data_IF_714760374756
#
_entry.id   IF_714760374756
#
_cell.length_a   1.000
_cell.length_b   1.000
_cell.length_c   1.000
_cell.angle_alpha   90.00
_cell.angle_beta   90.00
_cell.angle_gamma   90.00
#
_symmetry.space_group_name_H-M   'P 1'
#
loop_
_entity.id
_entity.type
_entity.pdbx_description
1 polymer ?
#
# COMPACT_ATOMS: atom_id res chain seq x y z
N UNK A 1 -8.98 -7.89 -1.10
CA UNK A 1 -8.35 -7.19 -2.15
C UNK A 1 -7.45 -7.55 -0.12
N UNK A 2 -5.99 -7.57 -0.40
CA UNK A 2 -4.82 -7.83 0.39
C UNK A 2 -4.30 -6.15 1.31
N UNK A 3 -4.41 -5.79 2.46
CA UNK A 3 -4.13 -5.02 2.73
C UNK A 3 -2.10 -4.80 2.86
N UNK A 4 -2.29 -3.54 2.36
CA UNK A 4 -0.34 -3.81 2.01
C UNK A 4 0.23 -2.99 3.59
N UNK A 5 1.14 -3.87 3.76
CA UNK A 5 1.94 -3.58 4.51
C UNK A 5 3.74 -3.23 4.18
N UNK A 6 4.08 -2.00 4.56
CA UNK A 6 5.20 -2.04 4.47
C UNK A 6 6.48 -2.61 5.03
N UNK A 7 7.29 -3.04 4.99
CA UNK A 7 8.52 -3.36 6.26
C UNK A 7 9.80 -2.47 5.48
N UNK A 8 10.06 -1.70 6.40
CA UNK A 8 11.13 -0.82 5.95
C UNK A 8 12.44 -0.55 6.99
N UNK A 9 13.64 -0.93 6.26
CA UNK A 9 14.80 -0.53 7.22
C UNK A 9 14.66 0.97 7.16
N UNK A 10 16.08 1.73 7.58
CA UNK A 10 16.76 3.24 7.96
C UNK A 10 16.65 3.71 6.65
N UNK A 11 16.90 5.02 6.09
CA UNK A 11 17.30 6.22 5.79
C UNK A 11 19.19 5.43 5.25
N UNK A 12 19.39 5.78 3.80
CA UNK A 12 20.62 4.97 3.62
C UNK A 12 21.21 3.79 4.14
N UNK A 13 20.12 2.61 3.67
CA UNK A 13 20.28 1.07 3.88
C UNK A 13 21.59 0.79 3.79
N UNK A 14 21.76 -0.15 4.48
CA UNK A 14 23.20 -0.96 4.42
C UNK A 14 22.75 -2.36 4.34
N UNK A 15 23.40 -3.27 4.27
CA UNK A 15 22.80 -4.60 4.03
C UNK A 15 21.84 -5.25 5.24
N UNK A 16 22.15 -5.13 6.48
CA UNK A 16 21.08 -5.16 7.24
C UNK A 16 19.99 -5.31 7.17
N UNK A 17 19.72 -3.42 6.88
CA UNK A 17 18.47 -3.06 6.66
C UNK A 17 17.08 -3.32 5.35
N UNK A 18 18.52 -3.78 4.50
CA UNK A 18 18.03 -4.65 3.01
C UNK A 18 17.45 -6.03 3.01
N UNK A 19 18.32 -6.68 4.05
CA UNK A 19 18.42 -8.04 4.05
C UNK A 19 17.07 -8.87 5.42
N UNK A 20 17.06 -7.65 5.71
CA UNK A 20 16.09 -7.99 7.24
C UNK A 20 14.42 -7.70 6.97
N UNK A 21 14.29 -6.52 6.15
CA UNK A 21 13.56 -6.31 5.63
C UNK A 21 12.84 -7.39 4.27
N UNK A 22 13.64 -8.20 3.36
CA UNK A 22 13.11 -9.38 2.47
C UNK A 22 13.19 -10.23 3.18
N UNK A 23 13.67 -10.76 4.51
CA UNK A 23 13.84 -11.92 5.06
C UNK A 23 12.58 -11.61 5.87
N UNK A 24 12.34 -10.42 6.67
CA UNK A 24 11.15 -10.61 7.19
C UNK A 24 9.63 -10.80 6.54
N UNK A 25 9.55 -9.84 5.25
CA UNK A 25 8.47 -9.76 4.27
C UNK A 25 7.94 -11.32 3.60
N UNK A 26 9.30 -12.22 3.84
CA UNK A 26 8.95 -13.44 3.20
C UNK A 26 8.47 -13.96 4.38
N UNK A 27 9.15 -14.36 5.68
CA UNK A 27 7.95 -14.82 6.99
C UNK A 27 6.96 -14.56 7.23
N UNK A 28 6.41 -13.35 6.96
CA UNK A 28 5.01 -12.54 7.50
C UNK A 28 4.27 -13.04 6.45
N UNK A 29 4.60 -13.07 4.94
CA UNK A 29 3.78 -13.65 4.16
C UNK A 29 3.64 -15.06 3.98
N UNK A 30 4.27 -16.41 4.15
CA UNK A 30 4.17 -17.50 4.77
C UNK A 30 3.27 -17.65 6.41
N UNK A 31 3.67 -16.70 6.79
CA UNK A 31 2.41 -16.78 8.50
C UNK A 31 1.24 -16.29 7.27
N UNK A 32 0.57 -15.52 7.03
CA UNK A 32 -0.30 -14.98 6.54
C UNK A 32 -0.98 -16.04 5.69
N UNK A 33 -0.51 -16.74 4.86
CA UNK A 33 -1.03 -17.81 4.11
C UNK A 33 -1.54 -18.78 5.10
N UNK A 34 -0.57 -19.16 6.03
CA UNK A 34 -1.36 -20.03 7.15
C UNK A 34 -2.09 -19.60 7.76
N UNK A 35 -2.56 -18.77 8.58
CA UNK A 35 -3.44 -17.86 8.78
C UNK A 35 -4.96 -17.86 7.99
N UNK A 36 -4.87 -18.07 6.72
CA UNK A 36 -5.78 -17.70 5.53
C UNK A 36 -6.10 -19.17 5.59
N UNK A 37 -5.37 -20.45 5.58
CA UNK A 37 -5.81 -21.55 5.68
C UNK A 37 -6.72 -22.09 6.45
N UNK A 38 -6.45 -21.37 8.17
CA UNK A 38 -6.90 -22.05 8.85
C UNK A 38 -8.02 -20.76 8.99
N UNK A 39 -8.50 -19.97 9.07
CA UNK A 39 -9.59 -18.97 8.99
C UNK A 39 -9.49 -17.92 7.39
N UNK A 40 -10.34 -18.72 6.86
CA UNK A 40 -10.28 -17.98 5.31
C UNK A 40 -10.94 -16.35 5.77
N UNK A 41 -11.87 -16.31 6.62
CA UNK A 41 -12.31 -14.75 6.59
C UNK A 41 -11.60 -13.88 7.31
N UNK A 42 -10.00 -14.37 7.41
CA UNK A 42 -9.23 -13.44 8.00
C UNK A 42 -8.73 -12.09 7.54
N UNK A 43 -8.64 -10.71 7.96
CA UNK A 43 -7.93 -10.11 7.13
C UNK A 43 -6.91 -10.41 6.67
N UNK A 44 -6.81 -10.12 5.46
CA UNK A 44 -5.51 -10.18 4.77
C UNK A 44 -4.44 -9.24 4.21
N UNK A 45 -3.43 -9.16 4.81
CA UNK A 45 -2.07 -8.50 4.58
C UNK A 45 -1.26 -9.11 3.84
N UNK A 46 -0.81 -8.12 2.68
CA UNK A 46 0.54 -8.55 1.91
C UNK A 46 1.73 -7.14 2.37
N UNK A 47 2.72 -8.39 2.85
CA UNK A 47 3.84 -7.18 3.52
C UNK A 47 4.84 -7.50 2.09
N UNK A 48 4.85 -6.19 1.90
CA UNK A 48 6.22 -5.42 0.81
C UNK A 48 7.30 -5.11 1.47
N UNK A 49 8.65 -5.76 0.95
CA UNK A 49 9.74 -5.33 1.05
C UNK A 49 10.05 -3.76 0.35
N UNK A 50 10.43 -2.76 1.23
CA UNK A 50 10.93 -1.89 0.96
C UNK A 50 12.31 -0.99 1.35
N UNK A 51 12.57 -0.22 0.63
CA UNK A 51 14.32 0.55 0.71
C UNK A 51 14.07 2.41 1.06
N UNK A 52 14.59 2.99 1.31
CA UNK A 52 14.68 4.06 1.85
C UNK A 52 15.63 5.21 0.88
N UNK A 53 16.56 4.23 0.02
CA UNK A 53 18.26 5.02 -0.67
C UNK A 53 18.55 3.58 -1.65
N UNK A 54 19.32 4.02 -2.22
CA UNK A 54 20.30 3.11 -3.18
C UNK A 54 20.33 1.90 -2.45
N UNK A 55 20.22 0.24 -3.20
CA UNK A 55 20.96 -0.51 -2.66
C UNK A 55 22.49 -0.90 -2.45
N UNK A 56 23.15 -1.14 -1.08
CA UNK A 56 24.53 -1.11 -1.35
C UNK A 56 24.92 -2.60 -2.23
N UNK A 57 26.34 -1.89 -2.53
CA UNK A 57 26.77 -3.29 -4.03
C UNK A 57 27.11 -4.20 -3.17
N UNK A 58 27.04 -4.79 -1.72
CA UNK A 58 27.02 -6.40 -1.62
C UNK A 58 25.64 -6.77 -1.48
N UNK A 59 24.47 -5.94 -1.04
CA UNK A 59 23.71 -6.78 -1.40
C UNK A 59 22.81 -6.58 -2.45
N UNK A 60 22.77 -6.12 -3.46
CA UNK A 60 22.77 -5.85 -4.70
C UNK A 60 23.36 -7.14 -5.37
N UNK A 61 24.83 -7.03 -5.12
CA UNK A 61 24.98 -8.56 -5.28
C UNK A 61 24.97 -9.95 -5.43
N UNK A 62 24.09 -9.82 -3.62
CA UNK A 62 23.52 -11.14 -3.28
C UNK A 62 22.19 -11.25 -3.64
N UNK A 63 21.59 -10.64 -4.08
CA UNK A 63 20.34 -10.72 -3.94
C UNK A 63 20.00 -10.99 -5.88
N UNK A 64 20.66 -10.31 -6.22
CA UNK A 64 20.88 -10.55 -7.91
C UNK A 64 21.40 -12.30 -7.99
N UNK A 65 22.35 -12.49 -6.82
CA UNK A 65 22.63 -14.09 -7.11
C UNK A 65 21.72 -14.96 -6.82
N UNK A 66 21.31 -14.60 -5.69
CA UNK A 66 20.36 -15.60 -5.38
C UNK A 66 18.83 -15.81 -5.98
N UNK A 67 18.57 -14.64 -7.26
CA UNK A 67 17.60 -14.56 -7.84
C UNK A 67 16.34 -13.68 -6.86
N UNK A 68 16.45 -13.15 -6.03
CA UNK A 68 15.85 -12.62 -5.04
C UNK A 68 15.34 -11.00 -5.45
N UNK A 69 13.94 -10.80 -5.97
CA UNK A 69 13.88 -9.53 -6.34
C UNK A 69 14.39 -7.71 -5.20
N UNK A 70 14.65 -7.16 -5.86
CA UNK A 70 15.42 -5.60 -4.96
C UNK A 70 13.72 -4.97 -4.30
N UNK A 71 13.95 -5.10 -2.70
CA UNK A 71 12.98 -4.32 -2.32
C UNK A 71 12.35 -2.94 -3.20
N UNK A 72 11.10 -2.53 -3.24
CA UNK A 72 10.72 -1.02 -3.60
C UNK A 72 11.28 0.13 -2.79
N UNK A 73 11.88 0.67 -4.30
CA UNK A 73 12.68 2.39 -3.61
C UNK A 73 11.23 3.33 -3.16
N UNK A 74 11.12 3.28 -2.24
CA UNK A 74 9.97 4.85 -1.58
C UNK A 74 10.64 5.75 -0.90
N UNK A 75 9.96 6.92 -1.26
CA UNK A 75 10.41 8.51 -0.74
C UNK A 75 9.60 8.39 0.62
N UNK A 76 8.84 8.23 0.81
CA UNK A 76 8.07 8.28 1.54
C UNK A 76 6.38 7.09 1.99
N UNK A 77 5.86 7.57 3.31
CA UNK A 77 4.78 6.90 3.47
C UNK A 77 3.65 7.46 4.03
N UNK A 78 3.53 8.39 2.70
CA UNK A 78 2.68 9.45 3.16
C UNK A 78 1.10 8.27 2.50
N UNK A 79 -0.04 8.36 2.85
CA UNK A 79 -1.31 7.91 2.20
C UNK A 79 -1.60 8.37 0.55
N UNK A 80 -1.57 7.54 -0.08
CA UNK A 80 -1.93 7.80 -1.70
C UNK A 80 -3.76 7.67 -1.97
N UNK A 81 -3.95 8.21 -2.96
CA UNK A 81 -4.98 7.92 -3.52
C UNK A 81 -5.64 6.84 -3.61
N UNK A 82 -4.15 5.63 -4.10
CA UNK A 82 -4.76 4.34 -4.29
C UNK A 82 -4.90 3.20 -3.02
N UNK A 83 -4.57 4.00 -1.60
CA UNK A 83 -4.85 3.17 -0.35
C UNK A 83 -6.48 3.87 0.30
N UNK A 84 -6.91 4.59 -0.35
CA UNK A 84 -8.44 4.96 -0.15
C UNK A 84 -9.75 4.89 -1.35
N UNK A 85 -9.31 4.58 -2.29
CA UNK A 85 -10.32 4.68 -3.77
C UNK A 85 -11.07 3.46 -3.43
N UNK A 86 -12.10 3.83 -3.85
CA UNK A 86 -13.19 2.63 -4.02
C UNK A 86 -12.98 1.99 -5.59
N UNK A 87 -11.99 1.19 -6.08
CA UNK A 87 -11.98 0.20 -6.69
C UNK A 87 -12.95 0.04 -7.47
N UNK A 88 -13.44 -1.05 -8.72
CA UNK A 88 -14.52 -0.76 -9.52
C UNK A 88 -16.02 0.06 -9.74
N UNK A 89 -15.57 0.92 -10.33
CA UNK A 89 -16.73 1.78 -10.03
C UNK A 89 -17.55 1.52 -10.85
N UNK A 90 -19.17 1.75 -10.44
CA UNK A 90 -20.02 0.82 -11.14
C UNK A 90 -20.23 1.99 -12.74
N UNK A 91 -20.22 1.37 -13.64
CA UNK A 91 -20.34 2.48 -15.08
C UNK A 91 -21.48 1.91 -15.88
N UNK A 92 -21.85 3.24 -16.13
CA UNK A 92 -23.05 2.83 -17.24
C UNK A 92 -22.05 3.20 -18.86
N UNK A 93 -22.90 3.12 -20.08
CA UNK A 93 -22.81 3.28 -21.50
C UNK A 93 -23.13 4.75 -21.83
N UNK A 94 -22.70 5.53 -22.67
CA UNK A 94 -23.12 7.07 -22.94
C UNK A 94 -24.58 6.74 -23.55
N UNK A 95 -25.00 5.30 -24.36
CA UNK A 95 -26.79 5.28 -24.26
C UNK A 95 -27.69 5.12 -23.34
N UNK A 96 -27.01 4.96 -21.95
CA UNK A 96 -27.93 4.35 -20.94
C UNK A 96 -28.81 5.97 -20.67
N UNK A 97 -30.20 5.49 -20.03
CA UNK A 97 -30.67 6.84 -19.67
C UNK A 97 -30.65 7.13 -18.13
N UNK A 98 -30.98 8.18 -18.06
CA UNK A 98 -31.11 8.76 -16.67
C UNK A 98 -32.20 7.66 -15.88
N UNK A 99 -32.68 7.44 -15.70
CA UNK A 99 -33.67 6.43 -15.40
C UNK A 99 -32.89 5.32 -14.81
N UNK A 100 -32.07 4.99 -15.64
CA UNK A 100 -31.16 3.51 -15.54
C UNK A 100 -29.96 4.20 -14.76
N UNK A 101 -29.41 4.93 -14.79
CA UNK A 101 -28.50 5.61 -13.94
C UNK A 101 -29.29 6.01 -12.53
N UNK A 102 -30.54 6.16 -12.12
CA UNK A 102 -31.27 6.19 -11.24
C UNK A 102 -31.34 5.05 -10.28
N UNK A 103 -31.83 3.70 -11.35
CA UNK A 103 -31.80 2.73 -11.03
C UNK A 103 -30.56 1.92 -10.58
N UNK A 104 -29.84 2.15 -10.80
CA UNK A 104 -28.24 1.58 -10.64
C UNK A 104 -27.92 2.54 -9.44
N UNK A 105 -27.74 3.69 -9.19
CA UNK A 105 -27.61 4.43 -7.87
C UNK A 105 -28.65 3.83 -6.82
N UNK A 106 -29.81 3.75 -6.89
CA UNK A 106 -30.19 3.28 -5.42
C UNK A 106 -30.08 1.38 -5.61
N UNK A 107 -29.86 0.60 -6.11
CA UNK A 107 -29.64 -0.45 -6.09
C UNK A 107 -28.11 -0.71 -5.70
N UNK A 108 -27.35 -0.54 -6.22
CA UNK A 108 -26.09 -0.27 -5.17
C UNK A 108 -25.66 0.65 -3.87
N UNK A 109 -26.52 1.60 -3.92
CA UNK A 109 -26.75 2.62 -2.66
C UNK A 109 -25.64 3.43 -2.79
N UNK A 110 -25.09 3.86 -4.49
CA UNK A 110 -24.10 5.16 -4.62
C UNK A 110 -24.71 6.64 -4.86
N UNK A 111 -24.21 7.08 -4.44
CA UNK A 111 -24.58 8.94 -4.63
C UNK A 111 -24.28 9.15 -6.34
N UNK A 112 -23.05 8.38 -7.07
CA UNK A 112 -22.78 8.89 -8.67
C UNK A 112 -22.27 7.34 -9.05
N UNK A 113 -22.37 7.36 -10.28
CA UNK A 113 -22.12 6.30 -11.15
C UNK A 113 -21.05 7.19 -12.67
N UNK A 114 -20.46 6.74 -13.20
CA UNK A 114 -19.35 6.99 -13.87
C UNK A 114 -20.01 6.57 -15.80
N UNK A 115 -19.88 7.30 -16.12
CA UNK A 115 -20.23 7.17 -17.66
C UNK A 115 -18.93 6.95 -18.42
N UNK A 116 -19.41 5.43 -19.29
CA UNK A 116 -18.01 5.14 -19.87
C UNK A 116 -18.11 5.06 -21.58
N UNK A 117 -17.50 5.20 -22.53
CA UNK A 117 -17.29 4.36 -23.99
C UNK A 117 -17.42 3.05 -23.87
N UNK A 118 -17.51 2.65 -25.60
CA UNK A 118 -17.36 1.43 -25.58
C UNK A 118 -15.82 0.94 -25.36
N UNK A 119 -14.75 1.87 -25.10
CA UNK A 119 -13.10 1.54 -24.64
C UNK A 119 -13.48 1.15 -23.48
N UNK A 120 -14.56 1.45 -22.51
CA UNK A 120 -14.24 1.79 -21.30
C UNK A 120 -13.36 3.21 -20.91
N UNK A 121 -13.42 4.23 -21.50
CA UNK A 121 -12.78 5.06 -21.04
C UNK A 121 -13.89 6.31 -20.43
N UNK A 122 -13.59 7.10 -19.70
CA UNK A 122 -14.22 7.86 -18.75
C UNK A 122 -14.81 8.90 -19.33
N UNK A 123 -16.21 9.15 -19.56
CA UNK A 123 -16.77 10.22 -20.42
C UNK A 123 -17.63 11.57 -19.54
N UNK A 124 -18.22 10.95 -18.37
CA UNK A 124 -18.69 11.22 -17.22
C UNK A 124 -19.15 10.91 -16.21
N UNK A 125 -19.94 11.57 -15.65
CA UNK A 125 -20.15 10.89 -14.10
C UNK A 125 -21.66 11.81 -14.27
N UNK A 126 -22.76 10.84 -13.57
CA UNK A 126 -24.29 11.12 -13.11
C UNK A 126 -24.30 10.73 -11.38
N UNK A 127 -24.87 11.96 -11.06
CA UNK A 127 -24.81 11.80 -9.75
C UNK A 127 -26.55 12.04 -9.17
N UNK A 128 -26.77 11.44 -8.22
CA UNK A 128 -28.11 11.55 -7.37
C UNK A 128 -28.69 13.25 -7.70
N UNK A 129 -27.86 13.70 -7.67
CA UNK A 129 -28.33 15.32 -7.26
C UNK A 129 -29.20 15.82 -8.85
N UNK A 130 -28.36 14.92 -9.88
CA UNK A 130 -28.90 15.44 -11.22
C UNK A 130 -30.49 14.73 -11.36
N UNK A 131 -30.28 13.72 -10.51
CA UNK A 131 -31.59 13.02 -11.00
C UNK A 131 -32.63 13.50 -9.85
N UNK A 132 -32.54 14.11 -9.05
CA UNK A 132 -33.27 14.97 -8.06
C UNK A 132 -33.63 15.93 -8.60
N UNK A 133 -32.31 16.89 -9.31
CA UNK A 133 -32.73 18.18 -9.75
C UNK A 133 -33.63 18.16 -11.03
N UNK A 134 -33.76 16.96 -11.79
CA UNK A 134 -34.77 16.68 -12.67
C UNK A 134 -36.32 16.72 -12.37
N UNK A 135 -36.13 16.07 -11.29
CA UNK A 135 -37.75 15.79 -10.51
C UNK A 135 -38.24 16.64 -10.01
N UNK A 136 -37.23 17.68 -9.23
CA UNK A 136 -37.71 19.22 -8.80
C UNK A 136 -38.32 19.81 -9.69
N UNK A 137 -37.14 20.16 -11.29
CA UNK A 137 -37.73 21.16 -12.18
C UNK A 137 -39.02 20.79 -12.65
N UNK A 138 -39.24 19.23 -12.64
CA UNK A 138 -40.73 18.75 -13.42
C UNK A 138 -41.69 19.46 -12.74
N UNK A 139 -41.75 19.59 -11.14
CA UNK A 139 -42.35 19.83 -10.13
C UNK A 139 -42.81 21.41 -10.01
N UNK A 140 -41.92 22.04 -10.45
CA UNK A 140 -42.00 23.90 -10.60
C UNK A 140 -42.54 24.25 -11.24
N UNK A 141 -43.41 23.19 -12.28
CA UNK A 141 -44.66 23.76 -13.41
C UNK A 141 -46.20 23.71 -12.29
N UNK A 142 -45.91 23.00 -11.74
CA UNK A 142 -47.15 22.89 -10.68
C UNK A 142 -47.93 23.89 -9.57
N UNK A 143 -47.41 25.18 -9.55
CA UNK A 143 -47.93 26.16 -9.07
C UNK A 143 -49.73 26.48 -9.65
N UNK A 144 -49.94 26.04 -10.21
CA UNK A 144 -51.36 26.76 -10.76
C UNK A 144 -52.50 26.28 -10.41
N UNK A 145 -53.44 27.28 -10.82
CA UNK A 145 -55.10 26.93 -10.02
C UNK A 145 -55.88 25.30 -10.82
N UNK A 146 -55.36 24.83 -11.57
CA UNK A 146 -55.67 23.38 -12.01
C UNK A 146 -54.50 22.48 -11.70
N UNK A 147 -54.34 21.87 -10.65
CA UNK A 147 -53.53 20.99 -9.77
C UNK A 147 -53.45 19.99 -10.49
N UNK A 148 -54.76 19.28 -11.51
CA UNK A 148 -54.87 17.96 -12.00
C UNK A 148 -53.93 18.53 -13.24
N UNK A 149 -53.62 18.78 -13.77
CA UNK A 149 -53.44 19.17 -14.81
C UNK A 149 -52.34 19.29 -15.43
N UNK A 150 -51.66 20.29 -14.34
CA UNK A 150 -50.26 20.75 -13.80
C UNK A 150 -49.27 19.30 -13.70
N UNK A 151 -49.95 18.64 -12.58
CA UNK A 151 -49.62 17.13 -12.33
C UNK A 151 -49.30 15.87 -13.29
N UNK A 152 -50.28 16.20 -14.42
CA UNK A 152 -49.85 15.66 -16.20
C UNK A 152 -48.99 15.83 -16.92
N UNK A 153 -49.08 16.94 -16.48
CA UNK A 153 -47.50 17.81 -16.99
C UNK A 153 -46.39 17.58 -16.76
N UNK A 154 -46.23 17.69 -15.26
CA UNK A 154 -45.01 17.19 -14.51
C UNK A 154 -44.76 16.33 -14.65
N UNK A 155 -45.39 14.83 -14.93
CA UNK A 155 -45.09 13.62 -15.10
C UNK A 155 -44.74 13.70 -16.39
N UNK A 156 -45.54 14.41 -17.39
CA UNK A 156 -44.82 13.74 -19.02
C UNK A 156 -43.48 14.26 -18.64
N UNK A 157 -43.22 15.59 -18.35
CA UNK A 157 -41.76 16.46 -18.63
C UNK A 157 -40.80 15.23 -17.57
N UNK A 158 -41.26 14.73 -16.62
CA UNK A 158 -40.48 13.78 -15.63
C UNK A 158 -40.17 13.07 -16.50
N UNK A 159 -41.02 11.77 -17.41
CA UNK A 159 -40.78 10.49 -18.23
C UNK A 159 -39.94 10.76 -18.89
N UNK A 160 -40.10 12.38 -19.91
CA UNK A 160 -39.36 12.90 -20.68
C UNK A 160 -37.73 12.94 -20.61
N UNK A 161 -37.33 13.94 -19.49
CA UNK A 161 -36.19 13.80 -18.83
C UNK A 161 -35.74 12.60 -18.60
N UNK A 162 -36.29 11.40 -18.12
CA UNK A 162 -35.80 10.12 -17.59
C UNK A 162 -35.41 9.57 -18.29
N UNK A 163 -36.03 9.83 -19.75
CA UNK A 163 -35.38 9.26 -20.63
C UNK A 163 -34.54 10.01 -21.67
N UNK A 164 -33.83 11.05 -21.00
CA UNK A 164 -32.80 11.20 -21.80
C UNK A 164 -31.47 10.34 -21.54
N UNK A 165 -30.57 9.97 -22.53
CA UNK A 165 -29.39 9.71 -22.97
C UNK A 165 -28.72 10.43 -21.64
N UNK A 166 -28.00 9.32 -21.06
CA UNK A 166 -26.78 10.26 -20.07
C UNK A 166 -25.83 11.28 -20.44
N UNK A 167 -25.57 10.91 -21.92
CA UNK A 167 -24.06 11.42 -22.92
C UNK A 167 -24.77 13.36 -22.89
N UNK A 168 -25.73 13.82 -22.58
CA UNK A 168 -26.68 14.68 -23.04
C UNK A 168 -26.43 15.45 -21.60
N UNK A 169 -26.29 14.70 -20.72
CA UNK A 169 -26.37 15.04 -19.19
C UNK A 169 -25.07 15.29 -17.88
N UNK A 170 -24.15 14.60 -18.31
CA UNK A 170 -22.72 14.97 -18.03
C UNK A 170 -22.40 15.98 -17.62
N UNK A 171 -21.89 15.64 -15.93
CA UNK A 171 -21.53 16.43 -14.91
C UNK A 171 -19.96 17.03 -15.23
N UNK A 172 -19.52 17.94 -15.45
CA UNK A 172 -18.09 18.76 -16.26
C UNK A 172 -17.48 19.18 -14.91
N UNK A 173 -17.83 19.48 -13.74
CA UNK A 173 -16.71 20.00 -12.49
C UNK A 173 -16.60 18.86 -11.86
N UNK A 174 -15.73 18.04 -12.58
CA UNK A 174 -15.05 16.68 -11.89
C UNK A 174 -13.89 16.53 -11.18
N UNK A 175 -13.14 16.69 -10.51
CA UNK A 175 -11.83 16.47 -9.72
C UNK A 175 -11.27 15.12 -10.42
N UNK A 176 -10.23 14.86 -11.20
CA UNK A 176 -9.46 14.13 -11.31
C UNK A 176 -8.46 13.81 -11.04
N UNK A 177 -7.76 12.61 -10.33
CA UNK A 177 -6.83 12.10 -9.34
C UNK A 177 -5.99 10.90 -10.33
N UNK A 178 -4.94 10.69 -9.48
CA UNK A 178 -4.38 10.07 -9.94
C UNK A 178 -3.91 8.74 -9.09
N UNK A 179 -3.70 7.54 -8.62
CA UNK A 179 -3.87 6.42 -8.55
C UNK A 179 -2.68 7.19 -7.11
N UNK A 180 -1.43 7.69 -7.66
CA UNK A 180 0.13 7.83 -7.27
C UNK A 180 -0.05 9.08 -5.86
N UNK A 181 -0.99 9.89 -6.79
CA UNK A 181 -1.06 10.96 -5.88
C UNK A 181 -1.63 10.82 -4.15
N UNK A 182 -0.91 12.00 -3.55
CA UNK A 182 -0.99 12.10 -2.11
C UNK A 182 -2.46 12.85 -1.83
N UNK A 183 -2.62 11.91 -0.99
CA UNK A 183 -4.14 12.26 -0.35
C UNK A 183 -3.95 13.15 0.41
N UNK A 184 -3.33 13.39 1.11
CA UNK A 184 -3.21 14.95 1.93
C UNK A 184 -3.39 16.37 0.89
N UNK A 185 -2.23 16.26 -0.46
CA UNK A 185 -2.53 17.38 -1.35
C UNK A 185 -3.87 17.10 -2.20
N UNK A 186 -4.49 16.50 -2.38
CA UNK A 186 -5.62 15.72 -3.15
C UNK A 186 -7.00 16.63 -2.20
N UNK A 187 -6.72 16.08 -0.91
CA UNK A 187 -7.88 16.25 -0.36
C UNK A 187 -8.88 17.66 -0.41
N UNK A 188 -8.17 18.36 -0.09
CA UNK A 188 -8.83 19.76 -0.37
C UNK A 188 -9.04 19.73 -1.58
N UNK A 189 -9.08 19.67 -2.95
CA UNK A 189 -10.04 19.69 -4.18
C UNK A 189 -11.25 18.84 -4.02
N UNK A 190 -11.06 17.78 -3.41
CA UNK A 190 -12.20 16.57 -3.25
C UNK A 190 -13.25 17.55 -2.48
N UNK A 191 -12.65 17.74 -1.41
CA UNK A 191 -13.86 18.66 0.09
C UNK A 191 -14.30 19.51 -0.45
N UNK A 192 -13.67 20.47 -1.22
CA UNK A 192 -14.12 21.63 -1.90
C UNK A 192 -14.79 21.60 -3.23
N UNK A 193 -15.08 20.22 -4.12
CA UNK A 193 -15.94 20.03 -5.25
C UNK A 193 -17.22 20.16 -4.80
N UNK A 194 -18.02 20.58 -5.96
CA UNK A 194 -19.70 20.25 -5.64
C UNK A 194 -19.83 18.76 -5.26
N UNK A 195 -19.40 18.03 -6.00
CA UNK A 195 -19.59 16.48 -5.92
C UNK A 195 -19.17 16.03 -4.71
N UNK A 196 -17.97 16.47 -4.46
CA UNK A 196 -17.41 15.88 -3.27
C UNK A 196 -16.77 14.67 -3.42
N UNK A 197 -16.51 14.01 -4.65
CA UNK A 197 -16.03 12.84 -4.94
C UNK A 197 -14.91 13.48 -6.20
N UNK A 198 -13.94 12.52 -6.40
CA UNK A 198 -12.73 12.44 -7.11
C UNK A 198 -12.90 11.33 -7.84
N UNK A 199 -12.45 11.00 -9.29
CA UNK A 199 -12.23 10.40 -10.25
C UNK A 199 -10.97 10.06 -10.46
N UNK A 200 -10.54 8.93 -10.48
CA UNK A 200 -9.22 8.46 -10.47
C UNK A 200 -9.17 7.42 -11.73
N UNK A 201 -8.15 8.22 -12.52
CA UNK A 201 -8.02 7.78 -13.88
C UNK A 201 -6.71 6.91 -13.98
N UNK A 202 -6.55 6.02 -15.07
CA UNK A 202 -5.12 5.15 -15.47
C UNK A 202 -5.10 6.61 -16.30
N UNK A 203 -3.38 6.19 -17.05
CA UNK A 203 -2.70 6.58 -18.39
C UNK A 203 -3.29 6.30 -19.52
N UNK A 204 -4.46 5.78 -19.48
CA UNK A 204 -5.14 5.38 -20.75
C UNK A 204 -6.85 5.84 -21.02
N UNK A 205 -6.81 6.50 -19.65
CA UNK A 205 -7.94 7.26 -19.75
C UNK A 205 -8.73 6.48 -18.96
N UNK A 206 -8.96 5.22 -18.67
CA UNK A 206 -10.20 3.99 -18.25
C UNK A 206 -10.18 4.41 -16.08
N UNK A 207 -11.77 5.09 -15.78
CA UNK A 207 -11.50 5.00 -14.27
C UNK A 207 -11.64 4.12 -13.44
N UNK A 208 -10.65 3.60 -12.65
CA UNK A 208 -9.99 2.36 -11.90
C UNK A 208 -10.25 3.01 -10.51
N UNK A 209 -10.89 3.93 -10.38
CA UNK A 209 -11.22 4.08 -8.47
C UNK A 209 -12.31 5.69 -8.73
N UNK A 210 -12.81 5.68 -7.75
CA UNK A 210 -13.58 6.91 -7.17
C UNK A 210 -13.31 7.17 -5.79
N UNK A 211 -12.67 8.22 -5.41
CA UNK A 211 -12.66 9.06 -4.10
C UNK A 211 -13.78 9.89 -3.33
N UNK A 212 -14.15 9.60 -1.88
CA UNK A 212 -15.27 10.40 -1.72
C UNK A 212 -14.77 10.89 -0.75
N UNK A 213 -15.48 12.01 -0.33
CA UNK A 213 -15.62 12.79 1.11
C UNK A 213 -15.11 12.07 2.56
N UNK A 214 -15.82 10.60 2.68
CA UNK A 214 -16.08 9.78 3.26
C UNK A 214 -14.52 9.32 3.53
N UNK A 215 -14.05 8.92 2.40
CA UNK A 215 -12.85 8.10 2.29
C UNK A 215 -12.01 9.17 2.40
N UNK A 216 -11.37 10.49 2.78
CA UNK A 216 -11.25 11.72 3.21
C UNK A 216 -10.87 11.80 3.90
N UNK A 217 -12.19 11.01 4.92
CA UNK A 217 -12.05 11.79 6.74
C UNK A 217 -12.01 10.78 7.11
N UNK A 218 -11.75 9.48 6.75
CA UNK A 218 -11.52 8.32 7.47
C UNK A 218 -9.94 8.43 8.16
N UNK A 219 -9.33 9.05 7.06
CA UNK A 219 -7.60 9.39 7.14
C UNK A 219 -6.77 7.98 7.63
N UNK A 220 -6.67 7.46 6.51
CA UNK A 220 -5.97 6.21 6.69
C UNK A 220 -4.89 6.10 6.76
N UNK A 221 -4.55 5.80 7.56
CA UNK A 221 -2.82 5.56 7.40
C UNK A 221 -1.83 4.38 7.04
N UNK A 222 -0.81 4.43 6.10
CA UNK A 222 -0.37 3.08 5.96
C UNK A 222 -0.03 2.47 7.19
N UNK A 223 0.22 1.03 6.88
CA UNK A 223 0.29 -0.05 8.14
C UNK A 223 2.30 0.00 7.66
N UNK A 224 2.84 -0.23 8.84
CA UNK A 224 4.38 0.28 8.43
C UNK A 224 4.97 -1.05 9.42
N UNK A 225 6.26 -1.82 9.14
CA UNK A 225 6.93 -2.82 10.48
C UNK A 225 8.40 -2.11 9.88
N UNK A 226 8.79 -1.75 10.81
CA UNK A 226 10.66 -0.86 10.83
C UNK A 226 11.23 -1.90 11.11
N UNK A 227 12.19 -2.29 10.69
CA UNK A 227 13.35 -3.68 10.58
C UNK A 227 14.51 -2.22 10.71
N UNK A 228 15.56 -2.94 11.56
CA UNK A 228 17.35 -1.86 11.83
C UNK A 228 16.84 -1.11 12.12
N UNK A 229 16.05 -0.27 12.53
CA UNK A 229 16.03 0.80 13.14
C UNK A 229 14.95 1.44 14.11
N UNK A 230 14.73 2.15 15.07
CA UNK A 230 13.47 2.61 16.04
C UNK A 230 13.18 4.12 16.33
N UNK A 231 14.21 4.93 14.87
CA UNK A 231 14.38 6.57 15.39
C UNK A 231 14.01 6.95 14.36
N UNK A 232 13.17 7.99 14.35
CA UNK A 232 12.61 9.29 13.71
C UNK A 232 13.16 9.07 12.46
N UNK A 233 14.14 9.90 12.63
CA UNK A 233 15.87 10.81 12.33
C UNK A 233 15.74 9.63 10.93
N UNK A 234 15.99 8.37 11.00
CA UNK A 234 16.24 7.29 10.49
C UNK A 234 14.86 6.84 9.89
N UNK A 235 13.52 6.86 9.96
CA UNK A 235 12.65 6.52 9.63
C UNK A 235 12.11 7.55 8.15
N UNK A 236 11.40 6.38 7.53
CA UNK A 236 11.04 6.99 5.88
C UNK A 236 9.95 8.87 6.49
N UNK A 237 10.20 9.67 5.51
CA UNK A 237 8.66 10.95 5.73
C UNK A 237 7.77 10.54 5.41
N UNK A 238 6.99 10.81 6.38
CA UNK A 238 5.77 10.67 6.76
C UNK A 238 5.36 9.76 7.71
N UNK A 239 6.78 9.35 8.62
CA UNK A 239 6.62 8.39 9.71
C UNK A 239 5.10 8.41 10.67
N UNK A 240 5.00 9.52 11.12
CA UNK A 240 4.39 10.41 11.78
C UNK A 240 2.78 10.24 11.28
N UNK A 241 2.64 9.93 10.51
CA UNK A 241 1.49 9.95 9.44
C UNK A 241 0.96 8.71 9.15
N UNK A 242 1.83 7.51 9.29
CA UNK A 242 1.86 6.46 8.70
C UNK A 242 1.38 5.57 10.52
N UNK A 243 0.99 3.95 10.55
CA UNK A 243 0.23 3.17 11.41
C UNK A 243 1.85 2.26 11.79
N UNK A 244 2.54 2.37 12.65
CA UNK A 244 3.78 1.64 12.71
C UNK A 244 3.04 0.50 13.71
N UNK A 245 3.31 -0.83 13.34
CA UNK A 245 2.41 -2.12 13.79
C UNK A 245 3.01 -3.19 14.43
N UNK A 246 4.37 -2.82 13.94
CA UNK A 246 5.83 -3.52 14.63
C UNK A 246 7.05 -3.18 14.24
N UNK A 247 7.85 -3.11 15.24
CA UNK A 247 9.19 -3.02 15.44
C UNK A 247 10.27 -4.49 15.29
N UNK A 248 11.05 -4.48 14.93
CA UNK A 248 12.37 -5.48 14.83
C UNK A 248 13.92 -4.80 14.68
N UNK A 249 14.52 -4.63 15.44
CA UNK A 249 15.69 -4.05 15.92
C UNK A 249 16.38 -4.30 17.12
N UNK A 250 17.89 -4.36 16.87
CA UNK A 250 18.98 -4.38 17.75
C UNK A 250 20.07 -3.70 17.89
N UNK A 251 19.34 -2.30 17.93
CA UNK A 251 20.22 -0.96 18.10
C UNK A 251 18.98 -0.43 19.17
N UNK A 252 19.76 0.85 20.24
CA UNK A 252 19.37 1.15 21.43
C UNK A 252 17.91 1.67 20.87
N UNK A 253 17.79 1.77 22.00
CA UNK A 253 15.65 2.55 21.48
C UNK A 253 15.67 3.82 21.72
N UNK A 254 15.50 4.20 20.85
CA UNK A 254 15.42 5.89 19.93
C UNK A 254 13.88 6.12 20.98
N UNK A 255 13.10 7.26 19.56
CA UNK A 255 12.10 8.00 20.01
C UNK A 255 11.41 7.83 19.10
N UNK A 256 10.91 6.58 18.44
CA UNK A 256 10.14 6.05 17.39
C UNK A 256 8.61 5.78 18.51
N UNK A 257 7.63 6.65 18.27
CA UNK A 257 6.60 6.16 19.57
C UNK A 257 5.27 6.18 18.52
N UNK A 258 3.96 5.14 19.39
CA UNK A 258 2.88 4.71 18.42
C UNK A 258 1.81 4.86 19.34
N UNK A 259 0.78 5.26 18.47
CA UNK A 259 -0.99 5.34 18.97
C UNK A 259 -1.55 4.51 19.95
N UNK A 260 -1.16 2.73 19.29
CA UNK A 260 -1.54 1.85 20.03
C UNK A 260 -0.08 0.81 20.69
N UNK A 261 -0.18 -0.34 21.61
CA UNK A 261 0.58 -0.84 21.59
C UNK A 261 1.00 -1.83 20.26
N UNK A 262 2.43 -2.31 19.92
CA UNK A 262 2.77 -3.20 19.19
C UNK A 262 3.55 -3.93 19.69
N UNK A 263 3.83 -5.35 19.08
CA UNK A 263 4.56 -6.02 19.12
C UNK A 263 6.55 -4.75 18.74
N UNK A 264 7.25 -4.84 19.93
CA UNK A 264 8.76 -4.54 19.43
C UNK A 264 9.43 -5.47 20.45
N UNK A 265 10.10 -5.87 19.44
CA UNK A 265 11.33 -7.01 19.52
C UNK A 265 12.65 -6.24 19.32
N UNK A 266 13.29 -5.93 20.32
CA UNK A 266 14.67 -5.25 20.56
C UNK A 266 15.57 -6.66 21.58
N UNK A 267 16.96 -6.85 20.58
CA UNK A 267 17.87 -7.75 20.97
C UNK A 267 19.09 -7.36 20.73
N UNK A 268 19.90 -7.51 22.36
CA UNK A 268 21.21 -7.21 21.86
C UNK A 268 22.07 -8.05 21.15
N UNK A 269 21.42 -8.31 19.91
CA UNK A 269 22.71 -8.58 18.79
C UNK A 269 23.35 -8.28 18.00
N UNK A 270 24.04 -9.15 17.39
CA UNK A 270 25.05 -8.10 15.88
C UNK A 270 24.68 -7.83 14.76
N UNK A 271 23.14 -8.28 14.29
CA UNK A 271 22.50 -7.93 13.15
C UNK A 271 21.28 -8.07 13.28
N UNK A 272 19.95 -7.33 12.69
CA UNK A 272 18.52 -7.63 12.78
C UNK A 272 18.17 -8.79 11.62
N UNK A 273 19.06 -8.71 10.88
CA UNK A 273 18.68 -10.17 10.61
C UNK A 273 18.99 -11.40 11.29
N UNK A 274 19.28 -11.55 12.11
CA UNK A 274 19.58 -12.21 13.46
C UNK A 274 18.48 -12.98 13.61
N UNK A 275 17.66 -11.58 14.12
CA UNK A 275 16.27 -11.60 15.00
C UNK A 275 15.37 -12.20 14.29
N UNK A 276 15.43 -11.89 12.79
CA UNK A 276 14.96 -12.28 11.58
C UNK A 276 14.77 -13.90 11.31
N UNK A 277 15.91 -14.34 11.36
CA UNK A 277 16.44 -15.75 11.34
C UNK A 277 15.70 -16.50 12.53
N UNK A 278 15.74 -15.68 13.49
CA UNK A 278 15.42 -16.83 14.87
C UNK A 278 13.93 -16.42 14.93
N UNK A 279 12.69 -15.45 14.38
CA UNK A 279 11.96 -15.74 14.03
C UNK A 279 11.07 -16.43 12.87
N UNK A 280 12.03 -17.07 11.64
CA UNK A 280 11.96 -18.20 11.13
C UNK A 280 11.67 -19.60 11.59
N UNK A 281 12.89 -19.90 13.21
CA UNK A 281 12.95 -20.94 13.38
C UNK A 281 11.82 -20.82 14.56
N UNK A 282 11.44 -20.07 15.57
CA UNK A 282 10.51 -19.98 16.45
C UNK A 282 9.24 -19.95 15.73
N UNK A 283 8.72 -19.69 14.87
CA UNK A 283 7.11 -20.36 13.93
C UNK A 283 7.57 -21.58 13.17
N UNK A 284 8.64 -22.37 13.01
CA UNK A 284 8.71 -23.36 11.96
C UNK A 284 8.93 -23.55 10.77
N UNK A 285 8.77 -22.45 10.30
CA UNK A 285 9.00 -21.42 8.81
C UNK A 285 10.03 -21.81 8.64
N UNK A 286 9.97 -23.05 7.00
CA UNK A 286 11.33 -23.22 6.22
C UNK A 286 11.83 -21.99 5.98
N UNK A 287 12.97 -21.58 5.85
CA UNK A 287 14.22 -20.74 5.30
C UNK A 287 14.62 -21.16 3.95
N UNK A 288 14.21 -20.57 2.97
CA UNK A 288 14.56 -21.21 1.41
C UNK A 288 16.19 -20.72 1.37
N UNK A 289 16.87 -21.56 0.63
CA UNK A 289 18.31 -20.96 0.39
C UNK A 289 18.68 -19.29 0.10
N UNK A 290 17.80 -19.10 -0.85
CA UNK A 290 17.89 -17.60 -1.09
C UNK A 290 17.57 -16.67 0.04
N UNK A 291 16.77 -16.52 1.25
CA UNK A 291 16.42 -15.94 2.20
C UNK A 291 17.44 -16.23 3.25
N UNK A 292 18.24 -17.73 3.39
CA UNK A 292 19.29 -17.81 4.12
C UNK A 292 20.40 -16.82 4.06
N UNK A 293 20.59 -17.24 2.55
CA UNK A 293 22.02 -16.15 1.82
C UNK A 293 21.24 -14.69 2.21
N UNK A 294 20.38 -14.37 1.97
CA UNK A 294 20.13 -12.85 2.24
C UNK A 294 20.53 -12.14 3.30
N UNK A 295 19.87 -13.11 4.20
CA UNK A 295 19.85 -13.28 5.79
C UNK A 295 21.62 -13.42 6.41
N UNK A 296 22.33 -14.44 5.84
CA UNK A 296 23.29 -14.38 6.57
C UNK A 296 24.38 -13.58 5.97
N UNK A 297 24.23 -13.26 4.89
CA UNK A 297 25.03 -11.82 4.47
C UNK A 297 24.96 -10.70 5.24
N UNK A 298 23.63 -10.63 5.47
CA UNK A 298 23.76 -9.00 6.03
C UNK A 298 24.40 -9.63 8.06
N UNK A 299 24.31 -10.57 8.77
CA UNK A 299 25.07 -10.62 9.41
C UNK A 299 26.31 -11.09 9.45
N UNK A 300 27.01 -11.34 8.33
CA UNK A 300 28.22 -11.23 8.22
C UNK A 300 29.15 -10.11 7.97
N UNK A 301 27.83 -8.90 7.63
CA UNK A 301 28.49 -7.80 7.33
C UNK A 301 28.67 -6.88 8.38
N UNK A 302 27.06 -6.54 9.18
CA UNK A 302 27.40 -6.21 10.45
C UNK A 302 27.82 -6.14 11.85
N UNK A 303 28.16 -7.81 11.57
CA UNK A 303 29.75 -8.51 12.52
C UNK A 303 31.35 -8.59 12.02
N UNK A 304 31.34 -8.01 10.57
CA UNK A 304 32.32 -8.07 10.18
C UNK A 304 33.08 -9.78 10.61
N UNK A 305 32.07 -10.70 10.47
CA UNK A 305 32.31 -12.21 9.78
C UNK A 305 32.55 -12.28 11.24
N UNK A 306 31.77 -12.33 12.23
CA UNK A 306 31.70 -12.45 13.37
C UNK A 306 32.90 -12.28 14.68
N UNK A 307 33.78 -10.85 13.88
CA UNK A 307 34.97 -10.43 14.64
C UNK A 307 34.63 -9.49 15.18
N UNK A 308 33.08 -8.38 15.10
CA UNK A 308 32.90 -7.70 15.78
C UNK A 308 32.64 -7.75 17.13
N UNK A 309 32.80 -6.55 18.03
CA UNK A 309 32.45 -6.39 19.35
C UNK A 309 30.95 -6.53 19.91
N UNK A 310 30.04 -6.37 18.63
CA UNK A 310 28.83 -6.23 18.87
C UNK A 310 28.40 -7.82 18.51
N UNK A 311 28.90 -8.84 18.00
CA UNK A 311 28.50 -10.24 17.63
C UNK A 311 28.58 -10.69 19.19
N UNK A 312 27.52 -11.59 18.96
CA UNK A 312 27.24 -12.90 19.69
C UNK A 312 27.30 -14.27 19.72
N UNK A 313 27.01 -14.91 20.82
CA UNK A 313 27.05 -16.45 20.65
C UNK A 313 25.79 -16.43 19.37
N UNK A 314 24.86 -16.22 19.63
CA UNK A 314 23.61 -15.91 19.12
C UNK A 314 23.91 -15.95 17.68
N UNK A 315 24.60 -14.86 17.23
CA UNK A 315 25.21 -14.27 15.58
C UNK A 315 25.59 -15.96 14.80
N UNK A 316 26.73 -16.06 16.28
CA UNK A 316 27.35 -17.35 15.61
C UNK A 316 26.15 -18.58 15.25
N UNK A 317 25.55 -19.09 16.02
CA UNK A 317 24.90 -20.50 16.33
C UNK A 317 23.63 -20.12 14.98
N UNK A 318 22.94 -18.64 14.63
CA UNK A 318 21.85 -18.45 13.47
C UNK A 318 23.19 -18.59 12.51
N UNK A 319 24.01 -17.64 12.24
CA UNK A 319 25.18 -17.93 11.08
C UNK A 319 25.30 -19.28 10.26
N UNK A 320 25.55 -20.24 11.47
CA UNK A 320 26.25 -21.58 11.58
C UNK A 320 24.34 -22.51 10.28
N UNK A 321 23.77 -22.13 10.99
CA UNK A 321 22.27 -22.83 10.46
C UNK A 321 22.17 -22.33 9.22
N UNK A 322 22.22 -20.69 9.10
CA UNK A 322 22.45 -20.40 7.81
C UNK A 322 22.76 -20.87 6.20
N UNK A 323 24.43 -21.09 6.99
CA UNK A 323 25.80 -21.17 6.01
C UNK A 323 25.14 -23.10 5.52
N UNK A 324 24.80 -23.50 6.33
CA UNK A 324 24.24 -24.68 6.11
C UNK A 324 23.00 -24.91 4.98
N UNK A 325 22.55 -24.39 4.65
CA UNK A 325 20.57 -24.20 4.44
C UNK A 325 21.90 -23.79 2.81
N UNK A 326 22.97 -22.16 3.14
CA UNK A 326 23.05 -21.81 1.93
C UNK A 326 24.48 -23.04 1.14
N UNK A 327 25.05 -23.81 2.09
CA UNK A 327 25.69 -24.92 1.40
C UNK A 327 27.19 -24.24 0.91
N UNK A 328 27.53 -23.20 2.48
CA UNK A 328 28.60 -22.99 2.43
C UNK A 328 29.41 -22.57 3.36
N UNK A 329 30.42 -22.68 4.21
CA UNK A 329 31.32 -21.96 5.10
C UNK A 329 30.98 -21.06 5.66
N UNK A 330 30.51 -20.53 7.01
CA UNK A 330 30.57 -18.75 6.95
C UNK A 330 31.72 -18.25 6.88
N UNK A 331 32.69 -18.57 7.33
CA UNK A 331 33.80 -17.74 6.58
C UNK A 331 33.81 -17.31 5.21
N UNK A 332 34.33 -18.81 4.21
CA UNK A 332 33.98 -18.34 2.96
C UNK A 332 33.38 -17.25 2.17
N UNK A 333 31.78 -17.78 2.63
CA UNK A 333 30.72 -16.88 2.38
C UNK A 333 30.64 -15.34 2.64
N UNK A 334 31.31 -15.31 4.21
CA UNK A 334 31.12 -13.67 4.25
C UNK A 334 32.12 -13.36 3.67
N UNK A 335 33.72 -13.80 3.60
CA UNK A 335 34.68 -12.96 2.71
C UNK A 335 34.10 -12.64 1.11
N UNK A 336 33.30 -13.58 0.59
CA UNK A 336 32.42 -13.38 -0.25
C UNK A 336 31.69 -12.46 -0.82
N UNK A 337 31.05 -12.05 0.58
CA UNK A 337 30.43 -11.13 1.18
C UNK A 337 30.79 -9.70 0.84
N UNK A 338 31.59 -9.57 1.43
CA UNK A 338 32.79 -8.50 1.80
C UNK A 338 33.47 -7.96 0.25
N UNK A 339 33.95 -9.06 -0.37
CA UNK A 339 34.19 -8.54 -1.62
C UNK A 339 33.95 -7.79 -2.27
N UNK A 340 32.42 -7.78 -2.31
CA UNK A 340 31.33 -7.13 -3.10
C UNK A 340 31.41 -5.49 -2.50
N UNK A 341 32.29 -5.11 -1.56
CA UNK A 341 31.80 -3.78 -0.94
C UNK A 341 33.10 -2.92 -2.22
N UNK A 342 33.89 -3.42 -2.80
CA UNK A 342 34.81 -2.79 -3.67
C UNK A 342 35.49 -2.26 -2.76
N UNK A 343 37.14 -2.46 -3.36
CA UNK A 343 38.23 -1.93 -2.98
C UNK A 343 38.97 -2.83 -2.35
N UNK A 344 40.58 -2.96 -2.69
CA UNK A 344 41.11 -3.46 -2.02
C UNK A 344 41.27 -2.58 -0.69
N UNK A 345 40.52 -2.91 -0.04
CA UNK A 345 40.36 -2.30 1.81
C UNK A 345 40.88 -3.29 2.59
N UNK A 346 42.45 -3.53 3.49
CA UNK A 346 43.01 -4.36 4.24
C UNK A 346 42.00 -5.41 4.90
N UNK A 347 41.81 -6.38 3.97
CA UNK A 347 40.50 -7.35 4.58
C UNK A 347 41.40 -8.16 6.63
N UNK A 348 40.46 -7.88 7.13
CA UNK A 348 41.46 -8.05 8.75
C UNK A 348 41.83 -9.80 8.31
#
# INVERSE_FOLDING_TARGET
MAIPVLIVGHKNPDNDSISAAVGYAYLKNELMKRTLEQNPEAEEYEYIPARLGPLPQESEAILNEYSVAAPELINHVHARIQDVMTTDPIGLSLDSTLLDAGRLLRRHNKRAVIVTDEEGKYKGLVSLRMVANRYVSAMDHCDGDDCAKDLENAANDLAASLSQPVSELIEEDVVFLNKDDLLKDSAPSILMSELREGIVLDDEGHCIGIVTRTDVAKRPKRKIILVDHNERSQAANGIDEAEVIEIIDHHRIGDVSTANPIRFMNMPVGSSATIVALQFMENAVEIPRSIAAVLLSAIMTDTVILKSPTATQIDEEVAEKLAAIVGSPVKDFGMKVLSYRGGDADLP
#
